data_IF_410033834179
#
_entry.id   IF_410033834179
#
_cell.length_a   1.000
_cell.length_b   1.000
_cell.length_c   1.000
_cell.angle_alpha   90.00
_cell.angle_beta   90.00
_cell.angle_gamma   90.00
#
_symmetry.space_group_name_H-M   'P 1'
#
loop_
_entity.id
_entity.type
_entity.pdbx_description
1 polymer ?
#
# COMPACT_ATOMS: atom_id res chain seq x y z
N UNK A 1 2.79 -5.13 -14.95
CA UNK A 1 2.44 -6.75 -15.13
C UNK A 1 0.97 -6.78 -16.66
N UNK A 2 1.75 -6.70 -17.52
CA UNK A 2 0.76 -6.78 -19.11
C UNK A 2 -0.34 -7.55 -18.96
N UNK A 3 -0.22 -8.95 -18.49
CA UNK A 3 -0.88 -9.86 -18.49
C UNK A 3 -1.93 -9.46 -17.01
N UNK A 4 -1.83 -9.12 -16.02
CA UNK A 4 -2.72 -8.59 -14.95
C UNK A 4 -3.46 -7.42 -15.57
N UNK A 5 -3.29 -6.45 -16.32
CA UNK A 5 -4.02 -5.18 -16.93
C UNK A 5 -4.91 -5.70 -17.99
N UNK A 6 -4.33 -6.95 -18.72
CA UNK A 6 -5.08 -7.36 -19.59
C UNK A 6 -6.46 -8.11 -19.02
N UNK A 7 -6.48 -9.02 -18.44
CA UNK A 7 -7.68 -9.66 -17.57
C UNK A 7 -8.63 -8.89 -16.91
N UNK A 8 -7.61 -7.81 -16.39
CA UNK A 8 -8.46 -6.87 -15.44
C UNK A 8 -8.93 -5.65 -16.12
N UNK A 9 -9.08 -5.27 -17.44
CA UNK A 9 -9.05 -4.32 -18.44
C UNK A 9 -11.50 -4.20 -17.76
N UNK A 10 -11.62 -2.76 -18.08
CA UNK A 10 -12.80 -2.13 -17.58
C UNK A 10 -13.14 -2.96 -15.79
N UNK A 11 -12.15 -3.29 -15.30
CA UNK A 11 -12.52 -3.64 -14.06
C UNK A 11 -12.93 -2.42 -13.08
N UNK A 12 -12.28 -1.31 -13.05
CA UNK A 12 -12.82 -0.33 -12.60
C UNK A 12 -14.00 0.29 -13.06
N UNK A 13 -14.57 0.45 -14.07
CA UNK A 13 -15.81 1.08 -14.73
C UNK A 13 -16.68 0.32 -14.31
N UNK A 14 -16.75 -1.10 -14.62
CA UNK A 14 -18.18 -1.95 -14.34
C UNK A 14 -17.90 -2.07 -12.98
N UNK A 15 -17.26 -2.29 -11.85
CA UNK A 15 -17.42 -1.83 -10.44
C UNK A 15 -17.43 -0.83 -9.32
N UNK A 16 -16.43 -0.17 -9.97
CA UNK A 16 -16.41 0.94 -9.31
C UNK A 16 -17.87 2.29 -9.56
N UNK A 17 -18.14 2.29 -10.80
CA UNK A 17 -19.01 3.47 -11.74
C UNK A 17 -20.36 3.20 -11.72
N UNK A 18 -20.61 1.54 -12.10
CA UNK A 18 -22.16 1.27 -11.82
C UNK A 18 -22.83 1.56 -10.49
N UNK A 19 -23.78 2.64 -10.60
CA UNK A 19 -24.03 3.16 -9.01
C UNK A 19 -25.20 1.75 -9.01
N UNK A 20 -25.32 0.94 -8.06
CA UNK A 20 -26.15 0.14 -6.75
C UNK A 20 -26.86 1.49 -5.85
N UNK A 21 -28.19 1.20 -5.71
CA UNK A 21 -29.13 1.86 -4.34
C UNK A 21 -28.87 2.10 -3.42
N UNK A 22 -26.99 0.91 -3.01
CA UNK A 22 -26.27 1.07 -1.59
C UNK A 22 -25.01 0.92 -2.39
N UNK A 23 -24.39 2.38 -2.07
CA UNK A 23 -22.55 2.31 -2.51
C UNK A 23 -21.95 1.46 -1.23
N UNK A 24 -21.34 0.69 -1.87
CA UNK A 24 -20.19 0.25 -1.24
C UNK A 24 -19.05 0.97 -0.84
N UNK A 25 -18.13 0.25 0.10
CA UNK A 25 -16.97 1.56 0.37
C UNK A 25 -16.35 1.84 -0.56
N UNK A 26 -15.86 0.75 -1.06
CA UNK A 26 -14.73 1.32 -2.46
C UNK A 26 -15.87 1.65 -3.68
N UNK A 27 -17.23 2.26 -3.44
CA UNK A 27 -17.78 3.31 -4.77
C UNK A 27 -18.01 4.31 -3.86
N UNK A 28 -17.95 4.74 -2.90
CA UNK A 28 -17.81 6.06 -2.22
C UNK A 28 -16.67 6.22 -1.88
N UNK A 29 -15.42 5.61 -1.53
CA UNK A 29 -14.32 6.42 -1.46
C UNK A 29 -14.06 7.07 -2.94
N UNK A 30 -14.04 6.34 -4.33
CA UNK A 30 -14.19 6.25 -5.54
C UNK A 30 -14.64 7.73 -6.56
N UNK A 31 -15.84 7.78 -5.90
CA UNK A 31 -16.27 9.05 -5.99
C UNK A 31 -16.20 10.04 -5.36
N UNK A 32 -16.01 9.84 -3.24
CA UNK A 32 -15.38 10.86 -2.95
C UNK A 32 -13.82 11.68 -2.78
N UNK A 33 -13.26 10.50 -2.97
CA UNK A 33 -11.60 10.71 -3.45
C UNK A 33 -10.70 10.41 -4.39
N UNK A 34 -11.58 9.89 -5.69
CA UNK A 34 -10.52 9.02 -6.86
C UNK A 34 -9.82 7.64 -6.38
N UNK A 35 -9.87 7.37 -5.38
CA UNK A 35 -9.73 6.31 -4.89
C UNK A 35 -10.06 4.79 -5.55
N UNK A 36 -8.94 4.20 -6.28
CA UNK A 36 -9.67 3.28 -7.39
C UNK A 36 -9.29 1.88 -6.54
N UNK A 37 -8.05 2.19 -5.47
CA UNK A 37 -7.78 0.55 -4.68
C UNK A 37 -7.29 -0.50 -5.49
N UNK A 38 -7.77 -1.66 -4.84
CA UNK A 38 -6.95 -3.22 -5.46
C UNK A 38 -7.57 -3.81 -6.67
N UNK A 39 -8.69 -2.82 -7.18
CA UNK A 39 -8.94 -3.09 -8.88
C UNK A 39 -8.23 -2.05 -9.67
N UNK A 40 -8.04 -0.72 -9.35
CA UNK A 40 -7.00 -0.59 -10.11
C UNK A 40 -5.74 -0.34 -10.35
N UNK A 41 -5.33 -0.76 -9.08
CA UNK A 41 -3.63 -1.54 -9.39
C UNK A 41 -3.72 -2.84 -10.43
N UNK A 42 -4.55 -3.09 -10.27
CA UNK A 42 -4.64 -4.92 -11.09
C UNK A 42 -4.68 -4.26 -12.69
N UNK A 43 -5.77 -3.63 -12.59
CA UNK A 43 -6.22 -3.10 -14.35
C UNK A 43 -4.89 -2.34 -14.61
N UNK A 44 -4.51 -1.14 -13.82
CA UNK A 44 -3.17 -0.89 -14.28
C UNK A 44 -1.78 -1.81 -14.54
N UNK A 45 -2.06 -2.96 -14.11
CA UNK A 45 -0.93 -4.02 -13.51
C UNK A 45 0.40 -3.85 -12.66
N UNK A 46 -0.58 -3.76 -11.63
CA UNK A 46 0.32 -3.29 -10.30
C UNK A 46 1.52 -1.99 -10.11
N UNK A 47 1.32 -0.71 -10.78
CA UNK A 47 1.96 -0.02 -11.16
C UNK A 47 3.17 0.08 -9.36
N UNK A 48 2.50 0.46 -8.18
CA UNK A 48 3.20 0.42 -7.12
C UNK A 48 3.96 -0.35 -6.86
N UNK A 49 3.48 -1.66 -7.17
CA UNK A 49 4.54 -2.57 -6.42
C UNK A 49 5.64 -3.15 -7.71
N UNK A 50 5.45 -2.70 -9.30
CA UNK A 50 6.58 -2.93 -10.25
C UNK A 50 7.25 -1.93 -10.37
N UNK A 51 6.98 -0.44 -10.20
CA UNK A 51 8.19 0.18 -10.36
C UNK A 51 8.48 1.06 -9.17
N UNK A 52 7.65 0.47 -7.84
CA UNK A 52 8.67 1.19 -6.54
C UNK A 52 8.92 -0.24 -5.88
N UNK A 53 8.08 -0.58 -5.36
CA UNK A 53 7.97 -2.10 -4.05
C UNK A 53 8.84 -3.30 -4.34
N UNK A 54 8.94 -3.60 -5.99
CA UNK A 54 10.02 -4.69 -5.64
C UNK A 54 11.41 -4.16 -6.52
N UNK A 55 11.54 -2.99 -7.38
CA UNK A 55 12.88 -2.21 -6.68
C UNK A 55 13.33 -1.74 -5.98
N UNK A 56 12.75 -1.65 -4.99
CA UNK A 56 13.40 -1.31 -3.18
C UNK A 56 13.56 -2.30 -2.46
N UNK A 57 12.41 -3.60 -2.72
CA UNK A 57 13.10 -4.81 -1.70
C UNK A 57 14.00 -4.98 -2.20
N UNK A 58 14.28 -5.70 -3.86
CA UNK A 58 15.54 -6.29 -4.19
C UNK A 58 16.86 -5.39 -4.23
N UNK A 59 16.70 -4.07 -4.28
CA UNK A 59 17.81 -2.90 -3.56
C UNK A 59 18.31 -3.80 -2.37
N UNK A 60 17.34 -3.72 -1.11
CA UNK A 60 17.84 -3.74 0.09
C UNK A 60 18.12 -4.69 0.25
N UNK A 61 17.79 -6.33 -0.51
CA UNK A 61 18.59 -7.15 -0.53
C UNK A 61 19.94 -7.36 -0.94
N UNK A 62 20.41 -6.93 -1.78
CA UNK A 62 21.33 -6.38 -2.88
C UNK A 62 22.41 -5.48 -2.01
N UNK A 63 22.09 -5.10 -1.33
CA UNK A 63 22.34 -4.76 -0.36
C UNK A 63 23.18 -5.71 0.98
N UNK A 64 22.55 -6.95 1.76
CA UNK A 64 22.70 -7.43 2.47
C UNK A 64 21.72 -7.18 3.55
N UNK A 65 20.54 -6.52 3.86
CA UNK A 65 19.53 -6.57 4.41
C UNK A 65 18.71 -7.53 5.09
N UNK A 66 18.91 -8.22 5.77
CA UNK A 66 18.05 -9.01 6.36
C UNK A 66 16.29 -9.11 5.87
N UNK A 67 16.09 -9.60 4.80
CA UNK A 67 14.93 -9.87 4.61
C UNK A 67 13.63 -9.30 5.43
N UNK A 68 13.25 -9.82 6.75
CA UNK A 68 11.89 -9.31 7.18
C UNK A 68 12.06 -7.81 7.03
N UNK A 69 13.32 -7.26 7.44
CA UNK A 69 13.50 -5.76 7.81
C UNK A 69 13.32 -5.09 6.67
N UNK A 70 13.62 -5.81 5.06
CA UNK A 70 13.76 -5.45 3.80
C UNK A 70 11.99 -5.09 3.60
N UNK A 71 11.56 -6.31 3.86
CA UNK A 71 9.82 -6.30 4.04
C UNK A 71 9.50 -5.22 4.64
N UNK A 72 9.31 -5.43 5.77
CA UNK A 72 9.10 -3.71 6.30
C UNK A 72 9.60 -2.47 6.10
N UNK A 73 9.93 -2.43 5.97
CA UNK A 73 11.03 -1.25 4.97
C UNK A 73 10.07 -0.96 3.40
N UNK A 74 9.71 -2.28 2.87
CA UNK A 74 9.03 -1.93 1.83
C UNK A 74 7.69 -1.84 2.12
N UNK A 75 6.91 -1.98 2.99
CA UNK A 75 5.63 -2.00 3.63
C UNK A 75 5.77 -0.54 4.06
N UNK A 76 6.91 0.21 4.88
CA UNK A 76 6.61 1.81 5.00
C UNK A 76 6.17 2.72 3.31
N UNK A 77 7.22 2.20 2.53
CA UNK A 77 7.01 2.48 1.12
C UNK A 77 5.62 2.55 0.69
N UNK A 78 5.30 1.37 0.62
CA UNK A 78 4.12 1.68 0.19
C UNK A 78 2.79 1.88 0.51
N UNK A 79 3.00 2.26 2.19
CA UNK A 79 1.96 2.91 3.09
C UNK A 79 2.38 4.18 2.35
N UNK A 80 3.71 4.76 2.52
CA UNK A 80 3.96 6.24 1.87
C UNK A 80 2.99 7.02 0.72
N UNK A 81 3.07 5.59 -0.01
CA UNK A 81 2.46 5.85 -1.81
C UNK A 81 1.17 5.74 -2.03
N UNK A 82 0.86 4.37 -1.35
CA UNK A 82 -0.51 3.83 -1.86
C UNK A 82 -1.60 5.19 -1.35
N UNK A 83 -2.80 4.97 -1.92
CA UNK A 83 -3.99 5.67 -1.93
C UNK A 83 -5.12 4.84 -0.54
N UNK A 84 -4.29 3.68 0.22
CA UNK A 84 -5.07 2.73 0.64
C UNK A 84 -6.47 2.65 0.99
N UNK A 85 -7.49 2.19 0.54
CA UNK A 85 -8.47 2.45 0.44
C UNK A 85 -8.95 1.72 1.81
N UNK A 86 -8.36 0.94 2.58
CA UNK A 86 -8.92 0.43 3.81
C UNK A 86 -8.51 1.28 4.39
N UNK A 87 -7.51 2.29 5.02
CA UNK A 87 -7.17 3.01 5.66
C UNK A 87 -8.30 4.25 5.54
N UNK A 88 -8.46 4.66 4.02
CA UNK A 88 -9.33 5.79 3.70
C UNK A 88 -10.76 5.39 4.36
N UNK A 89 -10.87 3.90 4.07
CA UNK A 89 -12.66 3.97 4.50
C UNK A 89 -12.91 4.04 5.80
N UNK A 90 -11.91 3.75 7.31
CA UNK A 90 -11.95 4.16 8.18
C UNK A 90 -11.55 5.50 9.05
N UNK A 91 -10.38 6.00 8.87
CA UNK A 91 -10.22 7.87 8.65
C UNK A 91 -9.84 8.45 7.79
N UNK A 92 -10.59 8.33 6.86
CA UNK A 92 -11.59 9.23 5.20
C UNK A 92 -9.73 9.50 5.29
N UNK A 93 -10.60 10.70 4.46
CA UNK A 93 -8.86 11.06 3.86
C UNK A 93 -7.62 11.54 4.72
N UNK A 94 -8.31 12.17 6.23
CA UNK A 94 -7.19 12.85 6.62
C UNK A 94 -6.23 11.73 7.60
N UNK A 95 -6.99 10.21 7.89
CA UNK A 95 -6.06 9.44 8.27
C UNK A 95 -5.29 8.76 7.19
N UNK A 96 -5.60 8.73 5.94
CA UNK A 96 -4.77 8.06 4.83
C UNK A 96 -3.61 9.24 4.75
N UNK A 97 -3.77 10.28 5.25
CA UNK A 97 -2.77 11.58 4.89
C UNK A 97 -1.89 11.56 5.98
N UNK A 98 -2.53 11.13 7.49
CA UNK A 98 -1.49 11.21 8.42
C UNK A 98 -0.71 9.85 7.84
N UNK A 99 -0.76 8.69 8.08
CA UNK A 99 -0.82 7.64 7.75
C UNK A 99 0.51 7.59 6.53
N UNK A 100 0.17 7.96 5.49
CA UNK A 100 1.40 8.78 4.20
C UNK A 100 2.27 9.25 4.59
N UNK A 101 2.07 10.34 5.71
CA UNK A 101 3.07 11.11 6.46
C UNK A 101 3.83 10.53 7.24
N UNK A 102 2.88 9.76 8.52
CA UNK A 102 4.21 9.35 9.37
C UNK A 102 5.15 8.13 8.53
N UNK A 103 4.57 7.41 7.59
CA UNK A 103 5.22 6.00 6.86
C UNK A 103 6.44 6.90 6.15
N UNK A 104 6.51 8.11 5.60
CA UNK A 104 7.59 8.90 4.67
C UNK A 104 8.65 9.39 5.79
N UNK A 105 7.76 9.56 6.92
CA UNK A 105 9.18 10.23 7.92
C UNK A 105 10.01 9.38 8.42
N UNK A 106 9.04 8.34 8.30
CA UNK A 106 10.19 7.31 9.08
C UNK A 106 11.07 6.84 8.05
N UNK A 107 11.05 6.74 6.62
CA UNK A 107 12.00 6.63 5.74
C UNK A 107 12.70 7.77 5.19
N UNK A 108 12.13 9.24 5.48
CA UNK A 108 13.03 9.69 5.67
C UNK A 108 14.40 10.14 7.00
N UNK A 109 13.93 9.30 8.23
CA UNK A 109 15.24 8.87 9.17
C UNK A 109 15.82 7.73 9.04
N UNK A 110 15.80 7.05 7.95
CA UNK A 110 16.95 6.10 7.40
C UNK A 110 15.71 4.29 7.19
N UNK A 111 14.43 4.45 7.23
CA UNK A 111 13.82 3.31 6.93
C UNK A 111 14.50 2.57 8.26
N UNK A 112 14.08 1.03 7.99
CA UNK A 112 14.25 -0.09 8.81
C UNK A 112 15.27 -0.81 8.56
N UNK A 113 16.53 -0.67 8.64
CA UNK A 113 17.89 -1.18 8.75
C UNK A 113 18.42 -2.18 9.62
N UNK A 114 18.27 -1.70 11.03
CA UNK A 114 18.15 -2.89 11.88
C UNK A 114 17.14 -3.21 12.96
N UNK A 115 17.47 -3.95 13.56
CA UNK A 115 16.75 -4.45 14.65
C UNK A 115 16.17 -3.42 15.19
N UNK A 116 16.59 -2.17 15.85
CA UNK A 116 16.49 -1.26 16.86
C UNK A 116 15.79 -0.49 16.22
N UNK A 117 15.73 -0.10 14.73
CA UNK A 117 14.70 0.93 14.13
C UNK A 117 13.17 0.38 14.21
N UNK A 118 12.91 -1.07 14.62
CA UNK A 118 12.07 -1.59 14.66
C UNK A 118 10.94 -1.18 16.11
N UNK A 119 11.41 -0.34 17.27
CA UNK A 119 10.84 0.58 17.72
C UNK A 119 10.07 1.88 17.58
N UNK A 120 10.53 2.13 15.98
CA UNK A 120 10.12 3.66 15.72
C UNK A 120 8.65 2.74 14.83
N UNK A 121 8.84 1.73 14.48
CA UNK A 121 7.89 1.06 13.78
C UNK A 121 7.05 0.48 14.74
N UNK A 122 7.47 -0.55 15.77
CA UNK A 122 6.67 -0.38 16.63
C UNK A 122 5.55 0.47 17.06
N UNK A 123 5.95 1.78 17.23
CA UNK A 123 5.55 3.33 17.84
C UNK A 123 4.43 3.65 16.68
N UNK A 124 4.97 3.47 15.58
CA UNK A 124 3.63 4.06 14.75
C UNK A 124 2.49 2.94 14.32
N UNK A 125 2.98 1.28 14.28
CA UNK A 125 1.86 0.80 14.34
C UNK A 125 0.91 0.90 15.36
N UNK A 126 1.22 1.54 16.80
CA UNK A 126 0.75 1.67 17.74
C UNK A 126 -0.55 2.69 17.36
N UNK A 127 0.11 3.44 17.13
CA UNK A 127 -0.46 5.35 16.57
C UNK A 127 -1.73 4.99 15.67
N UNK A 128 -1.36 3.77 14.61
CA UNK A 128 -2.29 3.68 13.49
C UNK A 128 -2.94 2.73 14.16
N UNK A 129 -3.11 1.77 15.44
CA UNK A 129 -4.07 1.14 16.17
C UNK A 129 -5.38 2.33 17.10
N UNK A 130 -4.68 2.92 17.26
CA UNK A 130 -5.62 4.20 18.17
C UNK A 130 -6.20 5.09 17.39
N UNK A 131 -5.72 4.89 16.02
CA UNK A 131 -6.34 5.80 15.01
C UNK A 131 -7.50 5.03 13.95
N UNK A 132 -7.52 3.57 14.65
CA UNK A 132 -8.41 2.44 13.95
C UNK A 132 -7.98 2.55 12.11
N UNK A 133 -6.86 2.95 12.34
CA UNK A 133 -6.14 2.97 10.86
C UNK A 133 -5.55 1.39 10.31
N UNK A 134 -6.03 1.16 9.38
CA UNK A 134 -5.46 -0.67 8.53
C UNK A 134 -5.22 -0.04 7.58
N UNK A 135 -3.60 -0.70 6.95
CA UNK A 135 -2.79 -0.23 5.77
C UNK A 135 -3.28 -1.75 4.63
N UNK A 136 -4.24 -2.28 4.70
CA UNK A 136 -4.70 -3.41 4.16
C UNK A 136 -4.20 -3.53 3.33
N UNK A 137 -4.49 -2.79 2.31
CA UNK A 137 -4.03 -2.65 0.81
C UNK A 137 -3.01 -2.43 0.55
N UNK A 138 -1.85 -1.89 1.35
CA UNK A 138 -0.51 -1.53 1.26
C UNK A 138 0.18 -2.99 1.63
N UNK A 139 -0.63 -4.35 2.60
CA UNK A 139 -0.13 -4.96 3.14
C UNK A 139 -0.06 -6.44 1.59
N UNK A 140 -1.46 -6.19 1.03
CA UNK A 140 -1.88 -7.26 0.08
C UNK A 140 -1.11 -6.73 -1.14
N UNK A 141 0.07 -5.17 -1.05
CA UNK A 141 0.48 -4.87 -2.58
C UNK A 141 2.15 -5.28 -2.20
N UNK A 142 2.24 -5.18 -0.59
CA UNK A 142 3.64 -6.34 -0.13
C UNK A 142 3.58 -7.46 -0.17
N UNK A 143 2.97 -8.58 -0.27
CA UNK A 143 2.61 -9.79 -0.65
C UNK A 143 2.61 -10.31 -2.08
N UNK A 144 2.38 -9.29 -2.80
CA UNK A 144 2.50 -9.19 -4.49
C UNK A 144 4.32 -8.59 -4.74
N UNK A 145 4.79 -7.88 -4.18
CA UNK A 145 6.33 -7.70 -4.22
C UNK A 145 6.73 -9.21 -4.22
N UNK A 146 6.96 -9.40 -2.48
CA UNK A 146 7.35 -10.94 -1.91
C UNK A 146 7.67 -11.97 -3.06
N UNK A 147 5.72 -12.08 -3.46
CA UNK A 147 5.94 -13.24 -4.42
C UNK A 147 6.85 -13.15 -6.09
N UNK A 148 6.73 -11.36 -6.39
CA UNK A 148 7.19 -11.58 -7.37
C UNK A 148 8.63 -11.45 -7.33
N UNK A 149 9.21 -11.48 -6.25
CA UNK A 149 10.78 -11.69 -5.61
C UNK A 149 11.30 -12.75 -6.18
N UNK A 150 10.11 -13.69 -6.04
CA UNK A 150 10.73 -15.46 -5.79
C UNK A 150 10.47 -16.11 -6.90
N UNK A 151 10.45 -15.58 -8.19
CA UNK A 151 10.51 -15.86 -9.81
C UNK A 151 11.24 -15.73 -10.51
#
# INVERSE_FOLDING_TARGET
CSTAASFCRGLTDRELRTNNSQLTAGQRLYQQLGLTGARGEAEAGYPLVINHALPHYLTLLDQGLDPELALLDTLLLLMAINGDTNVASRGGEGGLRWLQREAQTLLQKGGIRTPADLDYLRQFDRECIERNLSPGGSADLLILTWFLAQI
#
